data_IF_023518154689
#
_entry.id   IF_023518154689
#
_cell.length_a   1.000
_cell.length_b   1.000
_cell.length_c   1.000
_cell.angle_alpha   90.00
_cell.angle_beta   90.00
_cell.angle_gamma   90.00
#
_symmetry.space_group_name_H-M   'P 1'
#
loop_
_entity.id
_entity.type
_entity.pdbx_description
1 polymer ?
#
# COMPACT_ATOMS: atom_id res chain seq x y z
N UNK A 1 24.89 13.64 -10.52
CA UNK A 1 26.03 13.33 -9.47
C UNK A 1 25.72 14.38 -7.96
N UNK A 2 25.86 13.84 -7.13
CA UNK A 2 26.06 14.57 -5.61
C UNK A 2 27.43 14.78 -5.17
N UNK A 3 27.47 15.95 -5.00
CA UNK A 3 29.01 16.20 -3.67
C UNK A 3 29.04 15.63 -2.41
N UNK A 4 29.92 14.53 -1.94
CA UNK A 4 29.69 14.37 -0.30
C UNK A 4 31.30 14.75 0.11
N UNK A 5 31.55 15.31 0.99
CA UNK A 5 32.89 15.88 1.43
C UNK A 5 33.62 16.52 0.01
N UNK A 6 33.27 17.20 -0.78
CA UNK A 6 34.16 17.47 -1.82
C UNK A 6 33.96 16.64 -3.06
N UNK A 7 34.14 15.49 -2.70
CA UNK A 7 33.88 14.31 -4.04
C UNK A 7 32.70 14.21 -4.37
N UNK A 8 32.70 13.78 -5.78
CA UNK A 8 31.49 13.70 -6.51
C UNK A 8 31.58 12.02 -6.68
N UNK A 9 30.22 11.93 -6.11
CA UNK A 9 29.59 10.63 -6.65
C UNK A 9 28.43 10.45 -7.38
N UNK A 10 28.14 9.12 -8.14
CA UNK A 10 27.13 9.11 -8.61
C UNK A 10 25.88 8.27 -7.64
N UNK A 11 24.59 8.95 -7.96
CA UNK A 11 23.56 8.75 -7.03
C UNK A 11 22.73 7.82 -7.72
N UNK A 12 22.33 6.27 -7.20
CA UNK A 12 21.52 5.38 -7.75
C UNK A 12 19.85 5.84 -7.41
N UNK A 13 19.24 6.30 -8.48
CA UNK A 13 17.90 6.33 -7.83
C UNK A 13 16.95 5.41 -8.23
N UNK A 14 16.03 5.28 -7.20
CA UNK A 14 14.96 3.83 -7.22
C UNK A 14 13.58 4.44 -6.46
N UNK A 15 12.67 3.56 -7.03
CA UNK A 15 11.05 3.93 -6.54
C UNK A 15 11.21 3.97 -5.45
N UNK A 16 10.32 5.08 -5.40
CA UNK A 16 10.01 5.29 -3.41
C UNK A 16 9.56 4.20 -2.98
N UNK A 17 8.47 3.55 -3.48
CA UNK A 17 8.28 2.35 -2.70
C UNK A 17 9.01 1.60 -2.60
N UNK A 18 10.34 1.57 -2.66
CA UNK A 18 11.60 0.58 -1.90
C UNK A 18 11.66 1.01 -0.33
N UNK A 19 11.20 2.37 -0.09
CA UNK A 19 10.82 2.89 1.35
C UNK A 19 10.00 2.67 2.68
N UNK A 20 8.59 3.16 1.45
CA UNK A 20 7.71 3.21 1.74
C UNK A 20 6.09 3.22 0.97
N UNK A 21 5.47 2.01 0.81
CA UNK A 21 4.29 1.67 -0.30
C UNK A 21 3.03 2.79 -0.05
N UNK A 22 2.45 3.25 0.99
CA UNK A 22 1.86 3.79 1.39
C UNK A 22 2.16 5.02 2.16
N UNK A 23 1.56 6.18 1.89
CA UNK A 23 1.79 7.21 3.18
C UNK A 23 0.91 8.11 2.87
N UNK A 24 0.68 8.95 4.11
CA UNK A 24 -0.53 9.45 4.42
C UNK A 24 -0.26 11.29 4.80
N UNK A 25 0.38 11.03 5.86
CA UNK A 25 0.79 12.13 6.73
C UNK A 25 2.07 11.46 7.46
N UNK A 26 2.82 12.48 8.31
CA UNK A 26 3.74 11.95 9.01
C UNK A 26 3.47 11.36 10.39
N UNK A 27 4.11 10.60 10.83
CA UNK A 27 3.57 10.04 12.20
C UNK A 27 3.71 11.04 13.33
N UNK A 28 4.56 12.03 13.04
CA UNK A 28 5.03 13.02 14.29
C UNK A 28 3.98 14.34 14.37
N UNK A 29 2.92 14.31 13.16
CA UNK A 29 2.21 15.30 13.48
C UNK A 29 0.67 14.47 13.88
N UNK A 30 0.40 14.94 14.96
CA UNK A 30 -0.79 14.88 16.03
C UNK A 30 -1.95 15.61 15.37
N UNK A 31 -3.06 15.11 14.38
CA UNK A 31 -4.42 16.02 14.58
C UNK A 31 -5.04 16.11 14.97
N UNK A 32 -5.43 15.19 16.30
CA UNK A 32 -6.00 15.73 17.05
C UNK A 32 -5.70 16.92 17.91
N UNK A 33 -4.35 16.64 18.57
CA UNK A 33 -3.78 17.78 19.09
C UNK A 33 -3.95 19.37 18.14
N UNK A 34 -3.54 19.15 17.09
CA UNK A 34 -3.40 20.40 16.06
C UNK A 34 -4.95 21.02 15.88
N UNK A 35 -5.74 19.72 16.24
CA UNK A 35 -7.51 20.57 15.77
C UNK A 35 -7.88 21.35 17.32
N UNK A 36 -7.88 19.97 18.61
CA UNK A 36 -8.11 21.10 19.94
C UNK A 36 -7.43 22.54 20.37
N UNK A 37 -5.94 22.51 19.79
CA UNK A 37 -5.31 23.47 19.48
C UNK A 37 -5.48 24.96 18.86
N UNK A 38 -6.65 24.99 17.48
CA UNK A 38 -6.97 25.59 16.66
C UNK A 38 -8.40 25.66 17.16
N UNK A 39 -9.05 25.09 17.43
CA UNK A 39 -10.84 24.97 17.67
C UNK A 39 -11.27 24.45 16.26
N UNK A 40 -10.80 23.34 15.75
CA UNK A 40 -11.40 23.17 14.26
C UNK A 40 -12.16 21.65 15.08
N UNK A 41 -13.22 21.64 14.99
CA UNK A 41 -14.27 20.90 15.11
C UNK A 41 -15.01 20.05 13.99
N UNK A 42 -14.34 19.02 13.13
CA UNK A 42 -14.59 18.28 12.16
C UNK A 42 -14.45 17.07 11.62
N UNK A 43 -15.20 16.38 11.35
CA UNK A 43 -14.86 14.93 11.23
C UNK A 43 -13.92 14.80 9.64
N UNK A 44 -12.61 14.29 10.20
CA UNK A 44 -11.68 13.60 9.19
C UNK A 44 -11.80 11.82 8.99
N UNK A 45 -11.88 12.10 7.47
CA UNK A 45 -11.59 10.64 6.64
C UNK A 45 -10.91 10.41 5.77
N UNK A 46 -9.99 8.87 6.01
CA UNK A 46 -9.16 8.77 5.01
C UNK A 46 -9.29 7.38 4.67
N UNK A 47 -9.08 7.96 2.44
CA UNK A 47 -9.77 6.64 1.81
C UNK A 47 -7.79 6.33 1.81
N UNK A 48 -7.62 4.75 1.69
CA UNK A 48 -6.55 4.24 1.26
C UNK A 48 -7.20 3.35 0.04
N UNK A 49 -6.98 3.58 -0.72
CA UNK A 49 -6.60 2.38 -2.47
C UNK A 49 -5.34 1.55 -2.41
N UNK A 50 -5.14 0.30 -2.37
CA UNK A 50 -4.27 -0.36 -2.30
C UNK A 50 -4.68 -1.03 -3.62
N UNK A 51 -4.06 -0.97 -4.91
CA UNK A 51 -3.79 -1.70 -6.19
C UNK A 51 -3.04 -2.67 -6.05
N UNK A 52 -3.41 -3.74 -4.66
CA UNK A 52 -2.62 -4.92 -4.11
C UNK A 52 -3.76 -5.94 -3.52
N UNK A 53 -3.64 -7.52 -3.23
CA UNK A 53 -3.98 -7.99 -2.32
C UNK A 53 -3.67 -7.56 -1.30
N UNK A 54 -4.46 -8.57 -0.38
CA UNK A 54 -3.58 -8.37 1.10
C UNK A 54 -3.52 -9.88 1.87
N UNK A 55 -4.02 -10.55 1.32
CA UNK A 55 -3.52 -12.10 1.46
C UNK A 55 -2.23 -12.17 0.80
N UNK A 56 -1.26 -13.74 1.48
CA UNK A 56 -0.32 -13.88 0.65
C UNK A 56 -0.84 -14.40 -0.94
N UNK A 57 -0.62 -14.34 -1.93
CA UNK A 57 -0.21 -15.15 -3.07
C UNK A 57 0.96 -16.59 -3.05
N UNK A 58 -0.17 -17.77 -3.47
CA UNK A 58 1.04 -18.71 -3.28
C UNK A 58 1.23 -18.91 -5.01
N UNK A 59 2.65 -19.04 -5.11
CA UNK A 59 3.40 -19.60 -6.14
C UNK A 59 4.22 -20.51 -5.94
N UNK A 60 4.36 -21.41 -6.93
CA UNK A 60 5.59 -22.47 -7.16
C UNK A 60 6.47 -22.06 -7.39
N UNK A 61 8.05 -21.90 -6.91
CA UNK A 61 8.88 -21.45 -6.88
C UNK A 61 10.48 -22.19 -7.32
N UNK A 62 11.13 -22.42 -8.61
CA UNK A 62 12.07 -22.98 -8.84
C UNK A 62 13.06 -23.02 -8.00
N UNK A 63 13.73 -24.32 -7.60
CA UNK A 63 14.94 -24.17 -6.89
C UNK A 63 15.92 -23.69 -7.66
N UNK A 64 16.21 -22.24 -8.11
CA UNK A 64 17.26 -21.84 -8.67
C UNK A 64 17.15 -20.36 -7.65
N UNK A 65 18.43 -19.94 -7.64
CA UNK A 65 18.92 -18.59 -6.56
C UNK A 65 18.34 -17.57 -6.80
N UNK A 66 18.52 -17.48 -8.41
CA UNK A 66 17.44 -15.96 -9.12
C UNK A 66 15.60 -15.97 -8.80
N UNK A 67 15.08 -17.37 -8.93
CA UNK A 67 13.76 -17.33 -8.71
C UNK A 67 13.35 -17.60 -7.06
N UNK A 68 14.27 -17.71 -6.12
CA UNK A 68 13.88 -17.91 -5.08
C UNK A 68 14.54 -16.39 -4.48
N UNK A 69 15.50 -15.73 -5.07
CA UNK A 69 15.47 -14.27 -4.63
C UNK A 69 14.77 -13.39 -5.24
N UNK A 70 13.67 -13.38 -5.88
CA UNK A 70 12.68 -12.79 -6.65
C UNK A 70 11.46 -12.81 -5.59
N UNK A 71 10.79 -14.34 -5.63
CA UNK A 71 10.52 -14.66 -4.59
C UNK A 71 10.30 -14.04 -2.95
N UNK A 72 11.52 -13.69 -2.78
CA UNK A 72 12.21 -13.77 -1.24
C UNK A 72 11.80 -11.91 -1.33
N UNK A 73 12.04 -11.17 -2.49
CA UNK A 73 12.04 -9.64 -2.92
C UNK A 73 10.18 -9.68 -2.98
N UNK A 74 9.75 -10.28 -3.77
CA UNK A 74 7.74 -9.88 -3.78
C UNK A 74 7.38 -10.03 -2.34
N UNK A 75 7.96 -10.95 -1.46
CA UNK A 75 7.47 -11.13 -0.41
C UNK A 75 7.69 -10.24 1.04
N UNK A 76 8.90 -9.49 0.44
CA UNK A 76 9.19 -8.24 1.04
C UNK A 76 8.75 -7.39 0.81
N UNK A 77 8.27 -6.69 0.15
CA UNK A 77 7.55 -6.09 -0.59
C UNK A 77 5.80 -5.90 0.09
N UNK A 78 5.74 -7.21 -0.58
CA UNK A 78 3.88 -7.73 0.16
C UNK A 78 3.85 -7.11 1.84
N UNK A 79 4.82 -7.92 2.51
CA UNK A 79 4.94 -7.54 4.40
C UNK A 79 5.15 -5.89 4.55
N UNK A 80 6.14 -5.53 3.79
CA UNK A 80 5.90 -4.32 4.01
C UNK A 80 4.93 -3.11 3.59
N UNK A 81 4.46 -3.32 2.41
CA UNK A 81 3.03 -2.53 2.17
C UNK A 81 1.94 -3.03 3.48
N UNK A 82 1.61 -4.21 4.16
CA UNK A 82 0.92 -4.56 5.14
C UNK A 82 1.10 -3.47 6.24
N UNK A 83 2.69 -3.99 6.70
CA UNK A 83 3.19 -3.09 7.70
C UNK A 83 2.83 -1.57 7.61
N UNK A 84 3.03 -0.97 6.30
CA UNK A 84 2.38 0.90 6.08
C UNK A 84 0.83 0.57 6.74
N UNK A 85 0.47 -0.45 6.46
CA UNK A 85 -1.49 -0.05 6.34
C UNK A 85 -1.16 -0.37 8.08
N UNK A 86 -0.88 -0.95 8.91
CA UNK A 86 -1.05 -1.03 10.20
C UNK A 86 -0.43 0.72 10.53
N UNK A 87 0.77 0.89 9.96
CA UNK A 87 1.02 2.42 10.75
C UNK A 87 -0.11 3.36 10.54
N UNK A 88 -0.84 3.57 8.78
CA UNK A 88 -1.59 4.42 8.70
C UNK A 88 -2.63 4.12 9.97
N UNK A 89 -3.52 2.66 9.94
CA UNK A 89 -4.58 2.61 10.51
C UNK A 89 -4.00 3.33 12.25
N UNK A 90 -2.74 2.63 13.08
CA UNK A 90 -3.00 3.36 14.05
C UNK A 90 -2.70 4.41 14.51
N UNK A 91 -1.78 5.08 13.24
CA UNK A 91 -2.25 6.93 13.16
C UNK A 91 -3.77 7.33 12.99
N UNK A 92 -4.14 6.55 12.11
CA UNK A 92 -5.52 7.24 12.07
C UNK A 92 -6.42 7.28 13.28
N UNK A 93 -6.20 6.21 14.22
CA UNK A 93 -6.69 5.81 15.32
C UNK A 93 -6.33 6.53 16.50
N UNK A 94 -5.24 6.63 16.71
CA UNK A 94 -4.88 8.19 17.77
C UNK A 94 -5.33 9.89 17.32
N UNK A 95 -5.82 9.88 15.72
CA UNK A 95 -5.88 11.29 15.65
C UNK A 95 -7.32 11.04 15.62
N UNK A 96 -8.14 10.20 15.47
CA UNK A 96 -9.72 10.18 15.43
C UNK A 96 -10.10 10.30 13.94
N UNK A 97 -9.35 9.72 13.62
CA UNK A 97 -9.38 10.19 11.60
C UNK A 97 -10.15 8.65 11.25
N UNK A 98 -11.61 8.36 10.61
CA UNK A 98 -12.24 7.50 9.66
C UNK A 98 -11.32 7.11 8.84
N UNK A 99 -10.65 5.57 9.31
CA UNK A 99 -10.22 4.96 7.94
C UNK A 99 -11.08 3.92 7.64
N UNK A 100 -10.54 3.86 6.06
CA UNK A 100 -11.53 3.35 4.94
C UNK A 100 -10.32 2.80 3.84
N UNK A 101 -10.35 1.60 3.34
CA UNK A 101 -9.34 1.09 2.67
C UNK A 101 -9.98 0.34 1.89
N UNK A 102 -9.91 -0.06 0.58
CA UNK A 102 -10.14 -0.60 -0.69
C UNK A 102 -9.16 -0.97 -1.21
N UNK A 103 -9.45 -2.37 -1.37
CA UNK A 103 -7.82 -3.23 -1.84
C UNK A 103 -8.33 -4.58 -2.82
N UNK A 104 -7.62 -5.01 -3.52
CA UNK A 104 -8.14 -6.12 -4.59
C UNK A 104 -8.56 -7.35 -4.09
N UNK A 105 -9.64 -7.57 -4.41
CA UNK A 105 -10.32 -9.02 -3.28
C UNK A 105 -9.56 -10.04 -3.62
N UNK A 106 -9.55 -10.89 -2.71
CA UNK A 106 -8.85 -12.36 -2.61
C UNK A 106 -9.31 -13.40 -3.47
N UNK A 107 -10.89 -13.39 -4.19
CA UNK A 107 -11.97 -13.68 -5.20
C UNK A 107 -11.03 -13.52 -6.27
N UNK A 108 -10.55 -12.43 -6.39
CA UNK A 108 -9.55 -12.15 -7.65
C UNK A 108 -8.57 -12.47 -7.90
N UNK A 109 -8.75 -13.42 -9.28
CA UNK A 109 -7.45 -14.81 -9.86
C UNK A 109 -7.46 -14.67 -11.29
N UNK A 110 -7.31 -13.48 -11.74
CA UNK A 110 -7.17 -13.76 -13.19
C UNK A 110 -5.67 -14.31 -13.66
N UNK A 111 -5.68 -15.17 -14.84
CA UNK A 111 -4.06 -15.11 -15.01
C UNK A 111 -3.66 -14.04 -15.24
N UNK A 112 -1.95 -13.89 -14.77
CA UNK A 112 -0.94 -13.28 -15.10
C UNK A 112 0.37 -13.72 -15.50
N UNK A 113 0.83 -13.89 -16.84
CA UNK A 113 1.84 -14.71 -17.40
C UNK A 113 2.20 -13.77 -17.44
N UNK A 114 2.62 -12.54 -17.84
CA UNK A 114 3.64 -11.30 -17.48
C UNK A 114 3.32 -10.01 -17.30
N UNK A 115 4.09 -8.98 -17.07
CA UNK A 115 3.85 -7.65 -16.40
C UNK A 115 3.33 -6.82 -17.37
N UNK A 116 2.12 -5.93 -17.20
CA UNK A 116 1.29 -5.08 -18.02
C UNK A 116 0.57 -6.03 -19.27
N UNK A 117 0.14 -7.78 -18.52
CA UNK A 117 -0.92 -8.09 -19.51
C UNK A 117 -2.22 -7.70 -19.58
N UNK A 118 -2.70 -7.21 -20.91
CA UNK A 118 -3.39 -6.50 -21.08
C UNK A 118 -4.86 -6.93 -20.44
N UNK A 119 -4.97 -8.34 -20.71
CA UNK A 119 -6.34 -9.33 -20.06
C UNK A 119 -6.14 -9.06 -19.12
N UNK A 120 -4.88 -9.32 -18.12
CA UNK A 120 -4.99 -9.28 -16.84
C UNK A 120 -5.40 -8.10 -16.20
N UNK A 121 -4.93 -6.89 -16.99
CA UNK A 121 -5.08 -5.37 -16.35
C UNK A 121 -6.94 -5.02 -16.77
N UNK A 122 -7.36 -5.28 -18.01
CA UNK A 122 -8.64 -5.14 -18.25
C UNK A 122 -9.83 -5.79 -16.90
N UNK A 123 -9.33 -7.41 -16.80
CA UNK A 123 -10.01 -8.07 -16.13
C UNK A 123 -9.61 -7.20 -14.53
N UNK A 124 -8.95 -6.93 -13.99
CA UNK A 124 -8.72 -5.76 -12.77
C UNK A 124 -9.23 -4.77 -12.76
N UNK A 125 -9.38 -3.80 -13.95
CA UNK A 125 -10.25 -2.30 -13.90
C UNK A 125 -11.62 -3.21 -13.54
N UNK A 126 -12.26 -4.13 -14.49
CA UNK A 126 -13.92 -3.98 -14.54
C UNK A 126 -13.96 -4.51 -13.21
N UNK A 127 -13.48 -5.75 -12.16
CA UNK A 127 -13.64 -6.26 -11.32
C UNK A 127 -13.88 -4.52 -9.88
N UNK A 128 -12.41 -3.77 -9.86
CA UNK A 128 -12.44 -2.31 -9.70
C UNK A 128 -13.76 -1.82 -9.47
N UNK A 129 -13.97 -1.15 -10.83
CA UNK A 129 -15.62 -0.79 -11.78
C UNK A 129 -16.57 -1.34 -10.95
N UNK A 130 -16.90 -2.57 -10.87
CA UNK A 130 -18.01 -3.07 -10.61
C UNK A 130 -18.15 -3.18 -9.00
N UNK A 131 -17.28 -2.81 -8.22
CA UNK A 131 -17.07 -2.47 -6.66
C UNK A 131 -17.59 -1.72 -6.43
N UNK A 132 -16.90 -0.43 -7.48
CA UNK A 132 -17.36 0.99 -7.19
C UNK A 132 -18.56 1.43 -7.19
N UNK A 133 -19.33 0.83 -8.54
CA UNK A 133 -20.69 0.89 -9.19
C UNK A 133 -21.83 0.47 -7.58
N UNK A 134 -21.76 -0.34 -7.54
CA UNK A 134 -22.18 -1.44 -6.51
C UNK A 134 -21.93 -0.78 -4.77
N UNK A 135 -21.17 0.02 -5.28
CA UNK A 135 -20.89 1.21 -3.54
C UNK A 135 -19.88 -0.09 -2.92
N UNK A 136 -18.41 0.92 -3.05
CA UNK A 136 -17.31 0.03 -2.87
C UNK A 136 -17.06 -0.22 -1.32
N UNK A 137 -17.14 -2.04 -0.71
CA UNK A 137 -17.39 -1.99 0.99
C UNK A 137 -15.96 -1.79 1.71
N UNK A 138 -16.01 -0.62 1.77
CA UNK A 138 -14.65 -0.16 2.31
C UNK A 138 -14.98 -0.91 4.17
N UNK A 139 -13.28 -1.40 4.29
CA UNK A 139 -12.76 -1.90 5.27
C UNK A 139 -12.78 -0.58 5.68
N UNK A 140 -13.11 -0.77 7.31
CA UNK A 140 -12.73 0.00 8.31
C UNK A 140 -11.37 -0.54 8.99
N UNK A 141 -10.75 -1.23 8.78
CA UNK A 141 -9.49 -2.11 9.57
C UNK A 141 -8.40 -2.80 8.73
N UNK A 142 -7.59 -2.78 8.66
CA UNK A 142 -6.69 -3.98 8.18
C UNK A 142 -6.85 -4.77 8.31
N UNK A 143 -6.24 -6.10 8.21
CA UNK A 143 -6.55 -7.40 8.17
C UNK A 143 -5.77 -8.03 9.69
N UNK A 144 -6.26 -8.66 10.66
CA UNK A 144 -5.62 -8.60 11.73
C UNK A 144 -6.11 -7.97 12.99
N UNK A 145 -7.13 -7.12 12.57
CA UNK A 145 -7.28 -5.99 13.51
C UNK A 145 -8.87 -5.82 13.72
#
# INVERSE_FOLDING_TARGET
>A
DVEVNGKPYQEMHVDGGTMSQVFVYPPKLNLREFSKQHGINRERRVYVIRNARLDPEWAQVERRTMSIAGRAIASLIHTQGLGDLYRIYLTTQRDGVDFNLAYVPASFNAPHPEEFDPDFMRALYQTGYDMAVKGFPWAKNPPGF
#
